data_IF_791856733307
#
_entry.id   IF_791856733307
#
_cell.length_a   1.000
_cell.length_b   1.000
_cell.length_c   1.000
_cell.angle_alpha   90.00
_cell.angle_beta   90.00
_cell.angle_gamma   90.00
#
_symmetry.space_group_name_H-M   'P 1'
#
loop_
_entity.id
_entity.type
_entity.pdbx_description
1 polymer ?
#
# COMPACT_ATOMS: atom_id res chain seq x y z
N UNK A 1 28.69 1.39 1.33
CA UNK A 1 28.53 2.06 1.68
C UNK A 1 29.31 2.32 3.32
N UNK A 2 30.03 3.07 3.41
CA UNK A 2 30.99 2.86 4.81
C UNK A 2 30.19 3.84 5.80
N UNK A 3 29.54 3.39 7.18
CA UNK A 3 28.98 3.74 8.00
C UNK A 3 29.94 4.02 9.28
N UNK A 4 29.65 5.37 9.74
CA UNK A 4 30.12 5.76 11.10
C UNK A 4 29.72 6.06 11.98
N UNK A 5 30.40 5.78 13.44
CA UNK A 5 29.24 5.38 14.23
C UNK A 5 29.25 6.73 15.34
N UNK A 6 28.51 7.34 16.12
CA UNK A 6 28.74 8.48 16.39
C UNK A 6 28.14 8.20 18.31
N UNK A 7 27.43 7.34 18.18
CA UNK A 7 27.01 6.51 19.06
C UNK A 7 26.84 5.04 19.31
N UNK A 8 27.39 4.14 19.83
CA UNK A 8 26.88 2.51 19.76
C UNK A 8 28.87 1.78 18.90
N UNK A 9 28.82 0.49 18.42
CA UNK A 9 30.09 0.76 18.26
C UNK A 9 30.02 -0.42 16.94
N UNK A 10 30.46 -0.36 15.66
CA UNK A 10 30.38 -1.12 14.65
C UNK A 10 30.63 -2.53 14.53
N UNK A 11 31.54 -3.07 15.81
CA UNK A 11 31.44 -4.47 16.32
C UNK A 11 30.56 -4.90 17.00
N UNK A 12 29.84 -4.02 17.61
CA UNK A 12 28.63 -4.89 18.12
C UNK A 12 27.61 -3.53 18.11
N UNK A 13 26.79 -4.06 16.52
CA UNK A 13 25.47 -3.27 16.39
C UNK A 13 24.43 -3.67 16.92
N UNK A 14 23.71 -2.89 17.70
CA UNK A 14 22.20 -3.16 18.32
C UNK A 14 21.58 -3.92 17.92
N UNK A 15 21.20 -3.32 16.28
CA UNK A 15 19.95 -3.81 15.66
C UNK A 15 19.25 -2.86 15.38
N UNK A 16 19.23 -1.77 15.52
CA UNK A 16 18.34 -0.31 15.51
C UNK A 16 19.11 0.71 15.85
N UNK A 17 19.27 1.83 14.80
CA UNK A 17 19.50 2.44 14.67
C UNK A 17 19.15 3.82 14.37
N UNK A 18 19.17 5.15 14.73
CA UNK A 18 19.01 6.09 13.68
C UNK A 18 20.12 6.88 12.65
N UNK A 19 19.96 6.19 11.64
CA UNK A 19 21.20 6.96 10.88
C UNK A 19 20.01 8.26 9.85
N UNK A 20 21.94 8.98 10.22
CA UNK A 20 21.85 10.37 9.57
C UNK A 20 22.57 10.75 8.65
N UNK A 21 22.01 11.61 7.63
CA UNK A 21 22.96 12.10 6.54
C UNK A 21 23.13 13.79 6.46
N UNK A 22 24.09 14.43 6.03
CA UNK A 22 24.19 15.80 6.14
C UNK A 22 23.70 15.91 4.73
N UNK A 23 23.45 17.59 3.83
CA UNK A 23 23.50 18.32 2.77
C UNK A 23 24.33 18.81 2.81
N UNK A 24 25.23 19.39 1.93
CA UNK A 24 26.42 19.99 1.51
C UNK A 24 26.30 21.48 1.61
N UNK A 25 24.64 21.70 1.08
CA UNK A 25 23.82 22.78 1.27
C UNK A 25 23.16 23.42 1.91
N UNK A 26 22.81 22.86 2.78
CA UNK A 26 22.11 22.89 4.59
C UNK A 26 23.03 22.43 5.22
N UNK A 27 24.02 22.97 5.45
CA UNK A 27 25.04 22.67 6.63
C UNK A 27 24.40 22.37 7.75
N UNK A 28 23.12 22.86 8.21
CA UNK A 28 22.56 23.10 10.08
C UNK A 28 21.27 22.40 10.13
N UNK A 29 21.15 21.50 8.79
CA UNK A 29 20.34 20.23 8.36
C UNK A 29 20.93 19.22 8.96
N UNK A 30 19.81 18.33 9.44
CA UNK A 30 20.55 16.67 9.22
C UNK A 30 19.27 16.11 8.64
N UNK A 31 19.25 15.27 8.30
CA UNK A 31 18.19 13.96 7.22
C UNK A 31 18.30 12.72 8.51
N UNK A 32 17.48 12.23 8.41
CA UNK A 32 17.47 11.36 9.45
C UNK A 32 16.24 10.36 9.10
N UNK A 33 16.43 9.08 9.57
CA UNK A 33 15.66 7.76 9.47
C UNK A 33 15.91 6.53 10.60
N UNK A 34 14.95 6.22 10.76
CA UNK A 34 15.41 4.83 11.85
C UNK A 34 15.21 3.58 10.96
N UNK A 35 16.48 2.59 11.68
CA UNK A 35 17.01 1.57 10.88
C UNK A 35 16.15 0.33 12.35
N UNK A 36 15.93 -0.91 11.63
CA UNK A 36 15.60 -2.06 12.30
C UNK A 36 15.79 -3.20 11.56
N UNK A 37 16.72 -3.89 12.41
CA UNK A 37 17.21 -5.30 11.80
C UNK A 37 17.05 -6.33 12.27
N UNK A 38 15.91 -7.16 12.05
CA UNK A 38 15.02 -8.08 12.58
C UNK A 38 16.10 -9.10 12.77
N UNK A 39 15.86 -9.54 14.26
CA UNK A 39 16.77 -11.07 15.03
C UNK A 39 15.69 -12.15 14.47
N UNK A 40 14.49 -12.11 14.14
CA UNK A 40 14.06 -13.47 13.79
C UNK A 40 13.75 -12.99 12.18
N UNK A 41 13.57 -14.09 11.66
CA UNK A 41 13.30 -14.16 10.15
C UNK A 41 11.68 -14.24 9.92
N UNK A 42 11.08 -12.88 9.61
CA UNK A 42 9.45 -12.71 9.23
C UNK A 42 9.14 -12.85 7.87
N UNK A 43 8.79 -13.79 7.58
CA UNK A 43 8.17 -13.76 6.41
C UNK A 43 6.87 -12.93 6.26
N UNK A 44 7.12 -11.12 5.93
CA UNK A 44 5.90 -10.66 6.61
C UNK A 44 4.74 -11.05 5.52
N UNK A 45 4.88 -11.40 4.42
CA UNK A 45 4.01 -12.09 3.21
C UNK A 45 2.82 -12.93 3.91
N UNK A 46 3.28 -13.58 5.14
CA UNK A 46 2.06 -14.09 6.15
C UNK A 46 1.30 -13.64 7.04
N UNK A 47 1.75 -12.06 7.59
CA UNK A 47 0.52 -11.50 8.03
C UNK A 47 0.76 -10.39 7.26
N UNK A 48 0.91 -10.02 6.01
CA UNK A 48 0.08 -8.79 5.03
C UNK A 48 -0.98 -9.54 4.40
N UNK A 49 -2.28 -9.24 4.68
CA UNK A 49 -3.23 -10.08 4.39
C UNK A 49 -3.04 -9.89 2.34
N UNK A 50 -3.56 -10.37 1.54
CA UNK A 50 -3.52 -10.83 0.35
C UNK A 50 -3.17 -9.29 -0.55
N UNK A 51 -4.71 -8.79 -0.36
CA UNK A 51 -5.09 -7.85 -0.87
C UNK A 51 -3.89 -6.34 -0.80
N UNK A 52 -3.16 -6.18 0.40
CA UNK A 52 -2.33 -5.22 0.71
C UNK A 52 -1.06 -5.48 0.08
N UNK A 53 -0.62 -6.73 -0.49
CA UNK A 53 0.75 -6.89 -1.16
C UNK A 53 0.70 -6.27 -2.33
N UNK A 54 -0.31 -5.53 -3.06
CA UNK A 54 -0.14 -5.15 -4.37
C UNK A 54 0.12 -3.71 -4.12
N UNK A 55 -0.94 -2.78 -3.10
CA UNK A 55 -0.15 -1.51 -2.76
C UNK A 55 0.98 -1.35 -2.04
N UNK A 56 1.64 -2.15 -1.27
CA UNK A 56 2.84 -2.06 -0.66
C UNK A 56 4.10 -2.12 -1.37
N UNK A 57 3.74 -1.78 -2.64
CA UNK A 57 5.13 -0.87 -3.53
C UNK A 57 5.99 -1.93 -4.41
N UNK A 58 5.85 -3.45 -4.11
CA UNK A 58 6.88 -4.22 -4.49
C UNK A 58 8.30 -4.59 -3.59
N UNK A 59 8.16 -4.21 -2.18
CA UNK A 59 8.73 -4.49 -1.29
C UNK A 59 8.65 -6.13 -1.17
N UNK A 60 10.15 -6.56 -0.66
CA UNK A 60 10.03 -8.07 -0.63
C UNK A 60 9.78 -8.48 0.15
N UNK A 61 8.45 -8.69 0.97
CA UNK A 61 7.42 -8.87 2.14
C UNK A 61 8.49 -10.24 2.52
N UNK A 62 8.70 -11.37 2.10
CA UNK A 62 9.00 -12.26 2.08
C UNK A 62 11.00 -12.36 2.70
N UNK A 63 11.50 -11.87 2.62
CA UNK A 63 12.42 -11.83 3.13
C UNK A 63 12.80 -10.21 3.35
N UNK A 64 12.01 -9.66 4.58
CA UNK A 64 12.09 -8.44 5.40
C UNK A 64 12.95 -8.78 6.52
N UNK A 65 13.75 -8.31 5.88
CA UNK A 65 15.53 -9.04 6.95
C UNK A 65 15.65 -7.41 7.95
N UNK A 66 15.89 -6.66 6.91
CA UNK A 66 15.83 -5.16 8.03
C UNK A 66 15.45 -4.14 6.77
N UNK A 67 14.83 -3.04 7.83
CA UNK A 67 14.46 -2.11 6.90
C UNK A 67 14.28 -0.46 7.43
N UNK A 68 14.26 0.60 6.45
CA UNK A 68 14.02 1.84 7.29
C UNK A 68 12.35 2.67 7.51
N UNK A 69 12.52 3.68 8.76
CA UNK A 69 11.21 4.45 8.74
C UNK A 69 11.36 5.57 9.24
N UNK A 70 10.85 6.59 8.66
CA UNK A 70 10.05 6.80 7.15
C UNK A 70 11.23 6.15 5.75
N UNK A 71 11.20 5.73 4.74
CA UNK A 71 11.96 5.53 3.65
C UNK A 71 12.94 6.50 3.13
N UNK A 72 12.24 7.63 3.00
CA UNK A 72 13.14 8.61 2.57
C UNK A 72 13.19 9.75 4.33
N UNK A 73 14.74 9.84 4.41
CA UNK A 73 15.11 10.74 5.65
C UNK A 73 14.43 11.87 5.89
N UNK A 74 14.05 12.05 6.89
CA UNK A 74 13.45 13.26 6.96
C UNK A 74 14.38 14.50 7.83
N UNK A 75 14.08 15.93 7.62
CA UNK A 75 14.56 17.09 8.11
C UNK A 75 14.37 17.13 9.50
N UNK A 76 15.35 17.24 10.44
CA UNK A 76 15.22 17.47 12.05
C UNK A 76 16.39 18.46 12.15
N UNK A 77 15.85 19.15 13.61
CA UNK A 77 16.59 20.52 13.32
C UNK A 77 17.92 20.59 13.87
N UNK A 78 18.21 19.57 14.70
CA UNK A 78 19.24 19.31 15.10
C UNK A 78 20.17 17.87 15.17
N UNK A 79 21.83 18.00 14.64
CA UNK A 79 22.50 17.06 15.43
C UNK A 79 21.70 16.55 16.77
N UNK A 80 22.48 17.68 17.70
CA UNK A 80 22.00 17.15 19.14
C UNK A 80 20.93 16.81 19.48
N UNK A 81 19.73 17.26 19.58
CA UNK A 81 18.56 16.24 18.99
C UNK A 81 18.65 15.24 19.00
N UNK A 82 19.26 14.12 17.95
CA UNK A 82 19.51 13.01 17.02
C UNK A 82 20.37 12.45 18.08
N UNK A 83 21.54 13.19 18.92
CA UNK A 83 22.36 12.48 19.82
C UNK A 83 21.52 12.11 20.93
N UNK A 84 20.90 13.04 21.53
CA UNK A 84 19.49 13.31 23.15
C UNK A 84 18.83 12.20 22.99
N UNK A 85 18.14 11.50 21.80
CA UNK A 85 16.94 10.06 21.54
C UNK A 85 18.16 9.19 21.48
N UNK A 86 18.85 9.15 20.84
CA UNK A 86 19.69 8.00 20.32
C UNK A 86 20.20 7.23 22.10
N UNK A 87 20.81 8.75 22.74
CA UNK A 87 21.37 8.20 23.90
C UNK A 87 20.00 7.77 25.19
N UNK A 88 18.73 8.46 24.83
CA UNK A 88 17.42 7.97 25.84
C UNK A 88 16.91 6.63 25.57
N UNK A 89 16.67 6.16 24.10
CA UNK A 89 16.25 4.92 23.65
C UNK A 89 17.83 3.70 23.85
N UNK A 90 18.85 4.27 23.73
CA UNK A 90 19.99 3.09 23.56
C UNK A 90 20.32 2.57 22.51
N UNK A 91 19.91 3.45 21.21
CA UNK A 91 20.31 3.22 20.02
C UNK A 91 21.30 3.50 19.65
N UNK A 92 21.85 2.65 18.07
CA UNK A 92 23.40 3.44 17.62
C UNK A 92 22.77 4.51 16.98
N UNK A 93 23.71 5.69 16.40
CA UNK A 93 23.35 6.91 16.18
C UNK A 93 24.40 6.43 14.93
N UNK A 94 24.10 6.59 13.85
CA UNK A 94 25.24 6.40 12.85
C UNK A 94 25.37 7.76 11.44
N UNK A 95 26.13 7.67 11.16
CA UNK A 95 26.33 9.03 9.72
C UNK A 95 26.41 8.04 8.72
N UNK A 96 25.53 7.89 7.83
CA UNK A 96 25.87 7.18 6.50
C UNK A 96 26.12 8.26 5.18
N UNK A 97 26.26 9.46 5.66
CA UNK A 97 26.92 9.98 4.28
C UNK A 97 26.78 11.66 3.81
N UNK A 98 27.00 12.18 2.87
CA UNK A 98 26.60 13.45 2.62
C UNK A 98 25.22 12.78 1.32
N UNK A 99 24.07 13.64 1.44
CA UNK A 99 23.28 13.74 0.20
C UNK A 99 23.13 14.89 -0.29
N UNK A 100 22.01 14.76 -1.85
CA UNK A 100 21.83 15.79 -2.62
C UNK A 100 20.19 15.87 -2.09
N UNK A 101 19.78 17.23 -1.45
CA UNK A 101 18.37 17.53 -0.85
C UNK A 101 17.31 17.85 -1.74
N UNK A 102 17.88 17.52 -3.52
CA UNK A 102 16.54 17.95 -4.39
C UNK A 102 16.19 16.48 -5.21
N UNK A 103 16.84 15.69 -4.88
CA UNK A 103 16.87 14.10 -5.60
C UNK A 103 16.22 12.71 -4.67
N UNK A 104 14.98 12.99 -4.68
CA UNK A 104 13.76 11.91 -3.91
C UNK A 104 14.42 10.64 -4.00
N UNK A 105 14.49 10.25 -5.36
CA UNK A 105 14.76 9.00 -5.73
C UNK A 105 16.23 8.82 -5.21
N UNK A 106 17.77 9.32 -5.37
CA UNK A 106 18.70 9.07 -4.99
C UNK A 106 18.67 9.07 -3.17
N UNK A 107 18.36 10.27 -2.75
CA UNK A 107 17.96 9.76 -0.99
C UNK A 107 17.47 8.77 -0.87
N UNK A 108 16.11 7.93 -1.17
CA UNK A 108 15.92 6.73 -1.16
C UNK A 108 17.16 5.86 -1.40
N UNK A 109 17.82 5.61 -2.33
CA UNK A 109 18.82 4.79 -2.94
C UNK A 109 19.88 5.25 -1.46
N UNK A 110 20.18 5.91 -1.26
CA UNK A 110 21.34 6.32 0.06
C UNK A 110 20.77 5.82 1.36
N UNK A 111 19.34 5.56 1.33
CA UNK A 111 18.89 4.98 2.82
C UNK A 111 18.83 3.59 2.49
N UNK A 112 18.60 3.11 1.03
CA UNK A 112 18.46 1.47 1.37
C UNK A 112 19.90 1.12 1.12
N UNK A 113 21.00 1.88 0.49
CA UNK A 113 22.06 1.14 0.84
C UNK A 113 22.60 0.83 2.27
N UNK A 114 22.29 2.36 3.07
CA UNK A 114 22.62 2.55 4.59
C UNK A 114 22.14 1.21 5.68
N UNK A 115 21.01 0.97 5.04
CA UNK A 115 20.28 -0.38 5.58
C UNK A 115 20.71 -1.11 5.49
N UNK A 116 21.08 -1.99 4.15
CA UNK A 116 22.21 -3.30 4.02
C UNK A 116 23.02 -2.99 4.75
N UNK A 117 24.06 -1.52 4.57
CA UNK A 117 25.25 -2.16 5.13
C UNK A 117 25.48 -2.09 6.70
N UNK A 118 24.08 -1.22 7.74
CA UNK A 118 23.77 -1.56 8.76
C UNK A 118 23.28 -2.98 9.14
N UNK A 119 22.33 -3.57 8.38
CA UNK A 119 22.01 -5.13 8.17
C UNK A 119 23.28 -5.93 7.95
N UNK A 120 24.32 -6.16 7.02
CA UNK A 120 25.53 -6.64 7.11
C UNK A 120 26.26 -6.70 8.53
N UNK A 121 26.54 -5.63 9.19
CA UNK A 121 27.11 -5.35 10.26
C UNK A 121 26.39 -6.53 11.37
N UNK A 122 25.44 -6.05 11.89
CA UNK A 122 24.40 -6.95 12.84
C UNK A 122 24.66 -8.15 12.22
N UNK A 123 24.14 -8.85 11.23
CA UNK A 123 23.87 -10.13 10.67
C UNK A 123 25.85 -10.92 10.79
N UNK A 124 26.44 -10.51 10.45
CA UNK A 124 28.29 -10.46 10.48
C UNK A 124 28.16 -10.95 12.26
N UNK A 125 27.72 -10.20 12.68
CA UNK A 125 28.04 -10.30 14.28
C UNK A 125 26.95 -11.58 15.09
N UNK A 126 25.96 -11.68 14.08
CA UNK A 126 24.82 -12.84 14.88
C UNK A 126 24.91 -13.91 14.26
N UNK A 127 25.18 -14.19 13.22
CA UNK A 127 25.77 -15.30 12.13
C UNK A 127 27.50 -16.13 12.37
N UNK A 128 27.68 -15.50 13.09
CA UNK A 128 29.29 -16.27 13.90
C UNK A 128 28.64 -16.41 15.26
N UNK A 129 27.56 -16.23 15.52
CA UNK A 129 27.06 -16.81 16.90
C UNK A 129 26.05 -18.05 16.60
N UNK A 130 26.47 -19.17 17.26
CA UNK A 130 25.47 -20.30 17.55
C UNK A 130 24.30 -19.91 17.78
N UNK A 131 23.62 -18.59 17.95
CA UNK A 131 22.27 -18.32 18.25
C UNK A 131 21.61 -18.17 16.96
N UNK A 132 21.43 -19.15 16.43
CA UNK A 132 20.58 -18.89 15.07
C UNK A 132 19.28 -18.25 15.28
N UNK A 133 19.41 -17.19 14.78
CA UNK A 133 18.09 -16.55 14.39
C UNK A 133 16.38 -17.27 14.74
N UNK A 134 15.93 -17.24 15.55
CA UNK A 134 14.83 -18.54 15.90
C UNK A 134 14.33 -18.64 14.71
N UNK A 135 14.37 -20.01 14.32
CA UNK A 135 14.32 -20.23 12.84
C UNK A 135 12.77 -20.57 13.44
N UNK A 136 11.73 -19.71 12.60
CA UNK A 136 10.54 -20.53 12.16
C UNK A 136 10.64 -21.79 12.19
N UNK A 137 10.20 -22.68 12.36
CA UNK A 137 10.22 -23.76 12.12
C UNK A 137 10.46 -24.44 11.06
N UNK A 138 11.44 -25.35 10.50
CA UNK A 138 10.86 -25.51 9.20
C UNK A 138 10.24 -26.16 8.99
N UNK A 139 8.89 -25.82 9.08
CA UNK A 139 8.33 -27.00 7.93
C UNK A 139 8.85 -27.66 7.09
N UNK A 140 8.62 -28.80 6.75
CA UNK A 140 10.01 -29.41 5.61
C UNK A 140 9.45 -29.38 4.42
N UNK A 141 10.07 -28.97 3.28
CA UNK A 141 9.73 -28.32 2.12
C UNK A 141 8.70 -29.49 1.74
N UNK A 142 7.70 -28.45 1.75
CA UNK A 142 5.94 -29.22 1.23
C UNK A 142 6.34 -28.47 -0.23
N UNK A 143 5.96 -29.37 -0.98
CA UNK A 143 6.19 -29.30 -2.49
C UNK A 143 5.27 -27.95 -2.62
N UNK A 144 5.72 -27.24 -3.57
CA UNK A 144 5.07 -25.93 -3.73
C UNK A 144 3.61 -26.36 -4.31
N UNK A 145 2.47 -26.12 -3.31
CA UNK A 145 0.90 -26.41 -3.75
C UNK A 145 0.92 -25.73 -5.53
N UNK A 146 0.98 -26.69 -6.60
CA UNK A 146 0.64 -25.62 -7.99
C UNK A 146 -0.06 -24.48 -7.54
N UNK A 147 -0.08 -23.56 -7.80
CA UNK A 147 -0.70 -22.52 -7.81
C UNK A 147 -2.47 -22.52 -7.94
N UNK A 148 -2.76 -22.58 -6.61
CA UNK A 148 -4.61 -23.26 -6.74
C UNK A 148 -4.66 -22.28 -7.53
N UNK A 149 -5.38 -22.72 -8.73
CA UNK A 149 -5.97 -21.76 -9.97
C UNK A 149 -7.07 -21.06 -9.03
N UNK A 150 -6.69 -20.00 -9.15
CA UNK A 150 -7.41 -18.14 -8.85
C UNK A 150 -8.47 -18.48 -8.53
N UNK A 151 -9.44 -19.46 -7.55
CA UNK A 151 -10.59 -19.58 -7.70
C UNK A 151 -11.48 -18.13 -7.34
N UNK A 152 -11.58 -17.25 -8.45
CA UNK A 152 -12.43 -16.06 -8.76
C UNK A 152 -13.42 -15.83 -7.26
N UNK A 153 -13.54 -16.75 -6.33
CA UNK A 153 -14.34 -16.86 -5.16
C UNK A 153 -13.49 -16.41 -4.12
N UNK A 154 -12.57 -16.51 -4.36
CA UNK A 154 -11.55 -16.11 -2.73
C UNK A 154 -11.19 -14.58 -2.75
N UNK A 155 -10.69 -13.70 -4.19
CA UNK A 155 -10.75 -12.38 -4.47
C UNK A 155 -12.14 -11.78 -3.90
N UNK A 156 -13.26 -11.92 -4.31
CA UNK A 156 -14.89 -11.41 -3.93
C UNK A 156 -14.73 -12.07 -2.64
N UNK A 157 -14.49 -12.84 -1.72
CA UNK A 157 -14.55 -12.67 -0.29
C UNK A 157 -13.86 -11.80 0.12
N UNK A 158 -12.64 -11.42 -0.28
CA UNK A 158 -11.84 -10.28 0.29
C UNK A 158 -12.16 -9.10 0.32
N UNK A 159 -12.62 -8.66 -1.13
CA UNK A 159 -13.70 -7.45 -0.89
C UNK A 159 -14.74 -7.19 -0.52
N UNK A 160 -15.40 -8.22 -0.32
CA UNK A 160 -16.40 -7.98 0.66
C UNK A 160 -16.35 -7.56 2.39
N UNK A 161 -15.26 -7.89 2.64
CA UNK A 161 -14.28 -7.44 4.22
C UNK A 161 -14.18 -6.06 4.10
N UNK A 162 -13.30 -5.60 2.71
CA UNK A 162 -12.92 -4.21 2.32
C UNK A 162 -14.34 -3.53 2.47
N UNK A 163 -15.25 -3.65 1.57
CA UNK A 163 -16.13 -2.76 1.46
C UNK A 163 -17.68 -2.53 2.29
N UNK A 164 -17.16 -3.88 3.73
CA UNK A 164 -18.00 -3.42 4.73
C UNK A 164 -16.97 -2.25 5.71
N UNK A 165 -15.83 -1.75 5.71
CA UNK A 165 -15.02 -1.26 6.53
C UNK A 165 -14.89 0.54 5.38
N UNK A 166 -15.43 0.33 4.30
CA UNK A 166 -14.94 1.33 3.68
C UNK A 166 -16.57 2.52 3.73
N UNK A 167 -16.25 4.13 3.88
CA UNK A 167 -17.44 4.89 3.94
C UNK A 167 -18.24 5.17 2.78
N UNK A 168 -19.28 5.59 3.00
CA UNK A 168 -20.60 5.70 1.85
C UNK A 168 -19.75 6.38 0.77
N UNK A 169 -19.37 7.47 1.07
CA UNK A 169 -18.03 8.34 0.01
C UNK A 169 -17.49 7.67 -0.77
N UNK A 170 -16.25 6.56 -0.13
CA UNK A 170 -15.67 5.48 -0.44
C UNK A 170 -16.06 4.65 -1.12
N UNK A 171 -17.03 3.69 -0.93
CA UNK A 171 -17.64 2.94 -1.71
C UNK A 171 -18.50 3.70 -3.14
N UNK A 172 -18.43 4.25 -3.03
CA UNK A 172 -19.44 5.57 -4.58
C UNK A 172 -18.48 5.78 -5.29
N UNK A 173 -17.00 6.06 -4.69
CA UNK A 173 -15.90 6.27 -5.47
C UNK A 173 -15.18 4.92 -6.30
N UNK A 174 -15.34 4.39 -5.38
CA UNK A 174 -14.93 2.57 -6.25
C UNK A 174 -15.69 1.92 -7.03
N UNK A 175 -17.47 2.30 -6.72
CA UNK A 175 -18.63 1.96 -7.97
C UNK A 175 -17.98 2.64 -9.22
N UNK A 176 -17.56 3.71 -9.09
CA UNK A 176 -17.27 5.07 -9.80
C UNK A 176 -15.99 3.93 -10.76
N UNK A 177 -15.01 3.96 -10.34
CA UNK A 177 -13.79 3.45 -11.02
C UNK A 177 -14.06 1.98 -12.04
N UNK A 178 -14.80 1.29 -10.50
CA UNK A 178 -14.80 -0.24 -11.04
C UNK A 178 -16.12 -0.24 -12.72
N UNK A 179 -16.80 0.70 -12.16
CA UNK A 179 -18.10 1.20 -13.79
C UNK A 179 -16.88 1.42 -14.98
N UNK A 180 -16.00 2.68 -14.96
CA UNK A 180 -15.44 3.28 -15.51
C UNK A 180 -14.60 2.08 -16.34
N UNK A 181 -13.69 1.25 -15.47
CA UNK A 181 -12.98 0.01 -16.19
C UNK A 181 -14.02 -1.11 -16.78
N UNK A 182 -15.14 -1.35 -16.10
CA UNK A 182 -15.77 -2.39 -16.77
C UNK A 182 -16.36 -1.94 -18.45
N UNK A 183 -16.73 -0.28 -18.15
CA UNK A 183 -16.75 0.19 -19.89
C UNK A 183 -15.69 -0.15 -20.66
N UNK A 184 -14.71 0.54 -20.17
CA UNK A 184 -13.63 0.36 -20.85
C UNK A 184 -13.37 -0.90 -21.88
N UNK A 185 -13.75 -1.92 -20.63
CA UNK A 185 -13.04 -3.47 -21.03
C UNK A 185 -14.45 -4.06 -22.09
N UNK A 186 -15.53 -3.42 -21.66
CA UNK A 186 -16.42 -3.54 -23.22
C UNK A 186 -16.63 -2.76 -24.33
N UNK A 187 -16.14 -1.72 -24.13
CA UNK A 187 -15.74 -1.03 -25.10
C UNK A 187 -14.59 -1.85 -25.99
N UNK A 188 -13.53 -2.52 -25.56
CA UNK A 188 -12.26 -2.82 -25.53
C UNK A 188 -12.59 -4.91 -26.33
N UNK A 189 -13.95 -5.12 -25.88
CA UNK A 189 -14.15 -6.88 -26.08
C UNK A 189 -13.67 -7.81 -25.34
N UNK A 190 -13.50 -7.09 -23.85
CA UNK A 190 -12.86 -8.27 -23.29
C UNK A 190 -13.84 -8.92 -22.31
N UNK A 191 -14.45 -9.54 -23.00
CA UNK A 191 -15.71 -10.16 -21.98
C UNK A 191 -15.35 -10.55 -20.57
N UNK A 192 -13.85 -10.93 -20.24
CA UNK A 192 -13.14 -11.51 -19.06
C UNK A 192 -13.45 -10.49 -17.92
N UNK A 193 -12.75 -9.36 -18.18
CA UNK A 193 -12.48 -8.23 -17.18
C UNK A 193 -13.99 -7.86 -17.15
N UNK A 194 -15.07 -7.89 -18.05
CA UNK A 194 -16.37 -7.61 -18.08
C UNK A 194 -16.88 -8.46 -17.22
N UNK A 195 -16.89 -9.57 -16.76
CA UNK A 195 -17.68 -10.44 -16.14
C UNK A 195 -17.23 -10.42 -14.24
N UNK A 196 -15.78 -10.06 -14.72
CA UNK A 196 -15.09 -9.87 -13.33
C UNK A 196 -15.48 -8.56 -12.66
N UNK A 197 -15.58 -7.30 -13.30
CA UNK A 197 -15.85 -6.54 -12.38
C UNK A 197 -17.57 -6.09 -12.13
N UNK A 198 -18.33 -7.15 -13.23
CA UNK A 198 -19.27 -7.12 -13.38
C UNK A 198 -19.83 -7.97 -11.83
N UNK A 199 -18.57 -9.08 -11.66
CA UNK A 199 -19.07 -9.62 -9.90
C UNK A 199 -18.54 -8.92 -8.59
N UNK A 200 -17.57 -7.93 -9.16
CA UNK A 200 -17.18 -6.84 -7.71
C UNK A 200 -18.24 -5.89 -7.78
N UNK A 201 -18.92 -5.73 -8.95
CA UNK A 201 -19.86 -4.37 -8.36
C UNK A 201 -21.44 -5.37 -8.07
N UNK A 202 -21.55 -6.18 -7.86
CA UNK A 202 -22.52 -7.49 -7.09
C UNK A 202 -21.90 -6.76 -5.94
N UNK A 203 -21.18 -7.73 -5.56
CA UNK A 203 -20.61 -7.46 -4.08
C UNK A 203 -20.41 -6.33 -3.41
N UNK A 204 -20.18 -5.36 -3.93
CA UNK A 204 -19.97 -3.87 -3.34
C UNK A 204 -21.75 -3.48 -3.48
N UNK A 205 -22.09 -4.00 -3.91
CA UNK A 205 -23.79 -3.59 -4.16
C UNK A 205 -24.48 -3.79 -3.07
N UNK A 206 -24.24 -4.69 -2.28
CA UNK A 206 -24.61 -5.33 -1.26
C UNK A 206 -24.37 -4.52 0.07
N UNK A 207 -23.49 -3.43 0.35
CA UNK A 207 -23.06 -2.48 1.40
C UNK A 207 -23.18 -1.48 1.00
N UNK A 208 -24.04 -1.39 -0.41
CA UNK A 208 -24.72 0.10 -0.42
C UNK A 208 -26.61 -0.05 -0.37
N UNK A 209 -27.04 1.48 -0.26
CA UNK A 209 -28.58 1.24 -0.03
C UNK A 209 -29.03 1.06 -1.34
N UNK A 210 -30.09 -0.05 -1.17
CA UNK A 210 -30.94 -0.20 -2.39
C UNK A 210 -31.37 0.59 -3.01
N UNK A 211 -31.85 1.51 -2.23
CA UNK A 211 -32.17 3.26 -3.23
C UNK A 211 -31.42 3.50 -4.31
N UNK A 212 -29.63 3.42 -4.09
CA UNK A 212 -28.82 3.65 -5.14
C UNK A 212 -29.09 2.89 -6.33
N UNK A 213 -29.84 1.78 -6.67
CA UNK A 213 -30.07 0.79 -7.43
C UNK A 213 -28.67 0.33 -8.82
N UNK A 214 -27.66 -0.04 -7.75
CA UNK A 214 -26.94 -0.08 -8.43
C UNK A 214 -26.86 -1.60 -9.53
N UNK A 215 -27.89 -2.20 -9.22
CA UNK A 215 -28.08 -3.29 -10.03
C UNK A 215 -28.05 -2.49 -11.54
N UNK A 216 -29.15 -1.77 -11.37
CA UNK A 216 -29.52 -1.02 -13.02
C UNK A 216 -28.62 -0.60 -13.45
N UNK A 217 -28.04 -0.03 -12.64
CA UNK A 217 -26.43 0.87 -12.99
C UNK A 217 -25.83 -0.18 -14.19
N UNK A 218 -25.55 -1.41 -13.45
CA UNK A 218 -24.92 -2.67 -14.18
C UNK A 218 -25.07 -2.88 -15.13
N UNK A 219 -26.75 -2.87 -15.02
CA UNK A 219 -27.05 -3.49 -16.22
C UNK A 219 -27.01 -2.56 -17.58
N UNK A 220 -27.51 -1.16 -17.20
CA UNK A 220 -26.83 -0.43 -18.26
C UNK A 220 -25.34 0.15 -18.29
N UNK A 221 -24.74 -0.16 -18.05
CA UNK A 221 -22.93 -0.01 -17.75
C UNK A 221 -22.32 -1.16 -18.98
N UNK A 222 -23.18 -2.02 -19.21
CA UNK A 222 -23.12 -3.08 -20.08
C UNK A 222 -23.53 -2.82 -21.48
N UNK A 223 -24.80 -2.09 -21.81
CA UNK A 223 -24.65 -1.18 -23.23
C UNK A 223 -23.33 -0.06 -23.40
N UNK A 224 -22.90 -0.24 -24.58
CA UNK A 224 -21.72 0.32 -24.79
C UNK A 224 -22.34 1.32 -26.18
N UNK A 225 -23.98 1.30 -26.26
CA UNK A 225 -24.31 2.58 -26.77
C UNK A 225 -24.32 3.91 -26.22
N UNK A 226 -24.42 4.91 -27.21
CA UNK A 226 -24.50 6.30 -26.53
C UNK A 226 -25.85 6.70 -25.58
N UNK A 227 -26.55 5.77 -25.55
CA UNK A 227 -27.99 5.93 -24.35
C UNK A 227 -27.62 4.88 -23.10
N UNK A 228 -27.06 3.50 -23.57
CA UNK A 228 -26.17 3.39 -22.60
C UNK A 228 -24.82 4.14 -21.54
N UNK A 229 -24.59 4.61 -22.65
CA UNK A 229 -23.43 5.14 -22.30
C UNK A 229 -24.08 6.63 -20.62
N UNK A 230 -25.03 7.18 -21.24
CA UNK A 230 -25.83 8.57 -20.75
C UNK A 230 -26.72 7.95 -19.70
N UNK A 231 -27.19 6.69 -20.06
CA UNK A 231 -27.66 6.48 -18.71
C UNK A 231 -27.15 6.07 -17.42
N UNK A 232 -25.87 5.05 -17.77
CA UNK A 232 -24.82 4.71 -16.72
C UNK A 232 -24.36 6.11 -16.07
N UNK A 233 -23.94 7.28 -16.76
CA UNK A 233 -23.88 8.32 -15.86
C UNK A 233 -24.52 9.12 -15.20
N UNK A 234 -26.14 9.09 -15.73
CA UNK A 234 -26.95 9.44 -14.79
C UNK A 234 -27.53 8.61 -13.88
N UNK A 235 -27.26 7.33 -13.51
CA UNK A 235 -27.52 6.59 -12.57
C UNK A 235 -26.39 6.87 -11.20
N UNK A 236 -24.79 7.10 -11.95
CA UNK A 236 -24.04 7.65 -11.31
C UNK A 236 -24.00 8.54 -10.55
N UNK A 237 -24.44 9.67 -10.88
CA UNK A 237 -24.33 11.18 -10.30
C UNK A 237 -26.15 11.03 -9.75
N UNK A 238 -26.71 10.15 -10.04
CA UNK A 238 -27.97 10.31 -9.09
C UNK A 238 -27.20 9.79 -7.68
N UNK A 239 -26.90 8.81 -7.65
CA UNK A 239 -25.98 7.57 -6.65
C UNK A 239 -25.19 9.40 -5.59
N UNK A 240 -24.20 9.66 -6.60
CA UNK A 240 -23.49 11.09 -5.65
C UNK A 240 -24.59 11.91 -4.59
N UNK A 241 -25.32 12.34 -5.56
CA UNK A 241 -26.81 13.13 -5.20
C UNK A 241 -27.49 12.82 -4.11
N UNK A 242 -27.42 11.46 -4.19
CA UNK A 242 -28.45 10.45 -2.69
C UNK A 242 -27.29 10.55 -1.64
N UNK A 243 -26.17 10.55 -1.56
CA UNK A 243 -25.15 10.30 -0.54
C UNK A 243 -24.79 11.68 0.13
N UNK A 244 -24.89 12.64 -0.82
CA UNK A 244 -25.01 14.26 -0.12
C UNK A 244 -26.10 14.84 0.17
N UNK A 245 -27.29 13.77 -0.04
CA UNK A 245 -29.16 14.56 0.61
C UNK A 245 -29.43 15.51 -0.04
N UNK A 246 -29.38 15.73 -1.77
CA UNK A 246 -29.29 16.59 -2.52
C UNK A 246 -30.71 15.74 -2.78
N UNK A 247 -32.32 15.83 -2.43
CA UNK A 247 -33.34 15.22 -3.22
C UNK A 247 -33.80 15.55 -4.30
N UNK A 248 -33.69 17.48 -4.08
CA UNK A 248 -33.84 17.76 -5.44
C UNK A 248 -33.64 17.55 -6.53
N UNK A 249 -32.29 17.72 -6.45
CA UNK A 249 -31.24 16.86 -7.54
C UNK A 249 -31.38 15.92 -8.50
N UNK A 250 -31.73 14.92 -7.83
CA UNK A 250 -31.94 13.50 -7.47
C UNK A 250 -33.36 13.22 -8.39
N UNK A 251 -34.44 14.49 -8.51
CA UNK A 251 -35.71 14.06 -9.08
C UNK A 251 -35.67 14.57 -10.45
N UNK A 252 -34.89 15.02 -10.85
CA UNK A 252 -34.64 15.53 -12.23
C UNK A 252 -33.82 14.64 -12.89
N UNK A 253 -32.40 13.81 -11.83
CA UNK A 253 -31.68 12.98 -12.85
C UNK A 253 -32.82 11.80 -12.99
N UNK A 254 -34.06 11.58 -12.67
CA UNK A 254 -34.97 10.23 -12.06
C UNK A 254 -36.09 10.96 -13.35
N UNK A 255 -36.03 11.97 -13.92
CA UNK A 255 -37.21 12.06 -15.10
C UNK A 255 -36.08 12.14 -16.01
N UNK A 256 -34.80 12.66 -16.48
CA UNK A 256 -34.18 11.97 -17.35
C UNK A 256 -33.72 10.38 -17.39
N UNK A 257 -33.54 10.11 -16.65
CA UNK A 257 -33.17 8.51 -16.90
C UNK A 257 -34.87 7.80 -17.15
N UNK A 258 -35.90 8.10 -16.83
CA UNK A 258 -37.30 7.86 -17.57
C UNK A 258 -37.29 8.11 -18.94
N UNK A 259 -36.80 9.20 -18.99
CA UNK A 259 -37.01 9.94 -20.46
C UNK A 259 -36.19 9.11 -21.33
N UNK A 260 -35.35 8.45 -21.25
CA UNK A 260 -34.00 7.60 -22.03
C UNK A 260 -34.59 6.41 -21.68
N UNK A 261 -35.16 5.81 -20.91
CA UNK A 261 -35.31 4.04 -20.71
C UNK A 261 -36.98 3.93 -21.18
N UNK A 262 -37.95 4.76 -22.06
CA UNK A 262 -38.74 5.22 -23.00
C UNK A 262 -38.54 4.83 -24.28
#
# INVERSE_FOLDING_TARGET
>A
MDLSFDIGDPQRPKGHAVLYFRVDTEPDKVYATYVVTLPIKSDLGKYVPPFLATHLGGLPLNDLSAFAMPPLPEPVDSHAELERISQMRQDDLVYAGSMFSFDLPRMMESVTEAVQAYSDLWVKRFGDSEVSTVGVIEEAATPEPAAPDADDDQSFQVNEVLFGLMSESDKLAELARLLGSMRFAAEGGDAGTVDEMSREITTLARHLPETFQVSSLLAVAKDTSQKGSRLAQLYLDRCFRLSAGDYSAVQGLDDEIRALEA
#
